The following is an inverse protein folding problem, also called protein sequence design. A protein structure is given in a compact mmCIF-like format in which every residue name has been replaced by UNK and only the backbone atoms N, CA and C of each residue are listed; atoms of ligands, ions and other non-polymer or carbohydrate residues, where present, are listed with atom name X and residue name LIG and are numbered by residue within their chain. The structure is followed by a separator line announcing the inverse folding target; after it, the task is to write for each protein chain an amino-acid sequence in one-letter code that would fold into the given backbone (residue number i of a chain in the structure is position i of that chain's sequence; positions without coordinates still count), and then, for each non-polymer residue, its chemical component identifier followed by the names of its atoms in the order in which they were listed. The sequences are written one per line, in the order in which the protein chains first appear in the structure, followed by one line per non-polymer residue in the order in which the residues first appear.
data_IF_193151962625
#
_entry.id   IF_193151962625
#
_cell.length_a   1.000
_cell.length_b   1.000
_cell.length_c   1.000
_cell.angle_alpha   90.00
_cell.angle_beta   90.00
_cell.angle_gamma   90.00
#
_symmetry.space_group_name_H-M   'P 1'
#
loop_
_entity.id
_entity.type
_entity.pdbx_description
1 polymer ?
#
# COMPACT_ATOMS: atom_id res chain seq x y z
N UNK A 1 17.34 1.52 11.41
CA UNK A 1 16.57 0.96 11.92
C UNK A 1 15.33 0.81 11.32
N UNK A 2 14.33 0.22 11.13
CA UNK A 2 12.93 0.30 10.79
C UNK A 2 12.07 0.88 12.08
N UNK A 3 11.46 1.90 12.22
CA UNK A 3 10.49 2.26 13.06
C UNK A 3 9.66 1.70 12.85
N UNK A 4 8.25 2.10 13.68
CA UNK A 4 6.48 1.39 13.43
C UNK A 4 6.42 3.02 13.16
N UNK A 5 6.68 4.13 13.06
CA UNK A 5 6.65 5.29 12.47
C UNK A 5 7.23 5.41 10.69
N UNK A 6 8.05 4.73 10.57
CA UNK A 6 8.15 4.33 9.05
C UNK A 6 7.50 3.63 8.32
N UNK A 7 6.59 2.78 8.92
CA UNK A 7 6.38 1.27 8.49
C UNK A 7 4.57 1.76 8.35
N UNK A 8 4.22 3.12 9.19
CA UNK A 8 2.91 3.49 9.33
C UNK A 8 3.30 4.40 8.00
N UNK A 9 3.99 5.09 7.92
CA UNK A 9 4.66 5.99 6.27
C UNK A 9 4.03 4.92 5.05
N UNK A 10 4.92 3.99 4.96
CA UNK A 10 5.16 3.26 3.99
C UNK A 10 3.29 2.75 3.83
N UNK A 11 2.32 1.92 4.36
CA UNK A 11 1.01 2.05 4.91
C UNK A 11 0.39 3.26 4.32
N UNK A 12 0.87 4.19 4.44
CA UNK A 12 0.22 5.63 3.68
C UNK A 12 0.34 5.56 2.05
N UNK A 13 1.74 5.53 2.23
CA UNK A 13 2.56 5.79 0.64
C UNK A 13 1.68 4.37 -0.37
N UNK A 14 1.75 3.00 0.19
CA UNK A 14 0.54 2.08 -0.61
C UNK A 14 -0.36 2.50 -0.70
N UNK A 15 -1.57 2.66 0.26
CA UNK A 15 -2.54 3.53 0.01
C UNK A 15 -2.92 4.44 -1.00
N UNK A 16 -2.14 5.27 -1.44
CA UNK A 16 -2.06 6.62 -2.43
C UNK A 16 -1.90 5.70 -3.66
N UNK A 17 -0.86 5.32 -3.56
CA UNK A 17 -0.15 4.32 -4.97
C UNK A 17 -1.80 3.41 -4.71
N UNK A 18 -2.39 2.72 -4.12
CA UNK A 18 -3.27 1.79 -4.76
C UNK A 18 -4.42 2.37 -5.26
N UNK A 19 -4.84 3.73 -4.72
CA UNK A 19 -5.76 4.60 -4.76
C UNK A 19 -5.62 5.10 -6.81
N UNK A 20 -4.22 5.30 -6.78
CA UNK A 20 -3.63 6.00 -8.15
C UNK A 20 -3.91 4.97 -9.38
N UNK A 21 -3.13 3.82 -8.81
CA UNK A 21 -4.21 2.38 -9.53
C UNK A 21 -4.79 1.83 -10.18
N UNK A 22 -5.54 2.21 -9.16
CA UNK A 22 -7.21 1.67 -8.99
C UNK A 22 -8.13 2.57 -10.32
N UNK A 23 -7.52 4.14 -10.30
CA UNK A 23 -8.08 5.39 -11.17
C UNK A 23 -7.45 4.78 -12.91
N UNK A 24 -6.18 4.74 -12.68
CA UNK A 24 -5.75 4.65 -13.92
C UNK A 24 -6.21 2.99 -14.96
N UNK A 25 -6.69 1.76 -14.06
CA UNK A 25 -7.20 0.78 -14.19
C UNK A 25 -8.70 1.23 -14.98
N UNK A 26 -9.39 1.46 -14.20
CA UNK A 26 -11.20 2.02 -14.35
C UNK A 26 -10.57 2.74 -15.46
N UNK A 27 -10.26 3.57 -16.22
CA UNK A 27 -9.70 4.57 -17.15
C UNK A 27 -9.80 3.52 -18.40
N UNK A 28 -8.81 2.34 -18.24
CA UNK A 28 -8.35 1.42 -19.17
C UNK A 28 -9.42 0.24 -19.44
N UNK A 29 -10.26 0.20 -18.45
CA UNK A 29 -11.42 -1.01 -18.78
C UNK A 29 -12.23 -0.49 -19.76
N UNK A 30 -13.04 -1.48 -20.38
CA UNK A 30 -13.86 -1.90 -21.40
C UNK A 30 -13.06 -0.93 -22.70
N UNK A 31 -12.00 -0.35 -22.73
CA UNK A 31 -10.92 -0.19 -24.13
C UNK A 31 -10.13 -1.20 -24.39
N UNK A 32 -9.20 -0.76 -26.00
CA UNK A 32 -8.94 -1.75 -26.47
C UNK A 32 -7.14 -2.31 -25.67
N UNK A 33 -7.63 -1.26 -24.11
CA UNK A 33 -6.18 -2.20 -23.29
C UNK A 33 -6.46 -2.37 -22.15
N UNK A 34 -7.79 -3.24 -22.29
CA UNK A 34 -8.58 -3.39 -21.24
C UNK A 34 -7.25 -4.77 -20.30
N UNK A 35 -6.77 -5.66 -21.01
CA UNK A 35 -5.78 -6.57 -20.56
C UNK A 35 -4.42 -5.64 -19.50
N UNK A 36 -4.83 -4.55 -20.00
CA UNK A 36 -3.02 -3.41 -18.99
C UNK A 36 -4.40 -3.02 -17.76
N UNK A 37 -5.75 -3.22 -17.75
CA UNK A 37 -6.50 -3.25 -16.90
C UNK A 37 -6.45 -3.90 -15.54
N UNK A 38 -6.83 -5.11 -15.92
CA UNK A 38 -6.69 -6.43 -15.66
C UNK A 38 -5.59 -6.20 -14.96
N UNK A 39 -4.44 -6.15 -15.67
CA UNK A 39 -2.83 -6.03 -14.70
C UNK A 39 -3.02 -5.43 -13.57
N UNK A 40 -3.28 -4.09 -13.57
CA UNK A 40 -3.10 -2.84 -12.67
C UNK A 40 -4.62 -3.38 -11.35
N UNK A 41 -5.24 -4.37 -12.08
CA UNK A 41 -6.36 -4.54 -10.71
C UNK A 41 -5.53 -5.60 -9.85
N UNK A 42 -4.64 -6.45 -10.60
CA UNK A 42 -3.82 -7.44 -10.10
C UNK A 42 -2.95 -7.10 -9.20
N UNK A 43 -1.88 -6.03 -9.42
CA UNK A 43 -1.11 -5.33 -9.02
C UNK A 43 -1.64 -4.26 -7.39
N UNK A 44 -2.95 -4.07 -7.52
CA UNK A 44 -3.58 -3.02 -6.33
C UNK A 44 -3.76 -4.06 -5.51
N UNK A 45 -4.19 -5.50 -5.78
CA UNK A 45 -4.99 -6.28 -5.28
C UNK A 45 -3.54 -7.19 -4.21
N UNK A 46 -2.10 -6.98 -5.11
CA UNK A 46 -0.63 -7.59 -4.89
C UNK A 46 -0.83 -6.55 -3.06
N UNK A 47 -0.59 -5.08 -3.85
CA UNK A 47 -0.38 -3.73 -2.57
C UNK A 47 -1.23 -3.86 -1.57
N UNK A 48 -2.42 -4.01 -1.85
CA UNK A 48 -3.17 -4.65 -0.92
C UNK A 48 -2.81 -5.68 0.50
N UNK A 49 -1.94 -6.57 -0.33
CA UNK A 49 -1.75 -7.80 0.30
C UNK A 49 -0.53 -7.35 1.22
N UNK A 50 0.16 -6.68 0.81
CA UNK A 50 1.48 -5.79 0.89
C UNK A 50 1.17 -4.89 2.06
N UNK A 51 0.10 -4.33 2.06
CA UNK A 51 -0.12 -3.14 3.30
C UNK A 51 -0.68 -4.03 4.60
N UNK A 52 -1.26 -5.11 4.30
CA UNK A 52 -2.07 -6.15 5.60
C UNK A 52 -0.79 -6.84 6.47
N UNK A 53 0.49 -7.30 5.52
CA UNK A 53 1.60 -7.45 6.01
C UNK A 53 2.43 -6.91 6.65
N UNK A 54 2.80 -5.22 6.17
CA UNK A 54 3.15 -4.21 6.67
C UNK A 54 2.31 -3.98 7.95
N UNK A 55 1.23 -4.02 8.43
CA UNK A 55 0.69 -3.75 9.48
C UNK A 55 0.36 -4.51 10.39
N UNK A 56 0.70 -5.75 10.18
CA UNK A 56 1.11 -7.21 11.01
C UNK A 56 2.80 -7.13 11.44
N UNK A 57 3.64 -6.24 10.96
CA UNK A 57 5.38 -6.27 11.20
C UNK A 57 4.47 -4.89 12.11
N UNK A 58 4.08 -3.99 11.97
CA UNK A 58 4.47 -2.68 12.54
C UNK A 58 3.57 -3.12 13.91
N UNK A 59 2.57 -3.81 14.00
CA UNK A 59 2.01 -3.84 15.44
C UNK A 59 3.49 -5.12 16.33
N UNK A 60 3.89 -5.48 15.30
CA UNK A 60 5.10 -5.98 16.40
C UNK A 60 6.26 -5.42 17.14
N UNK A 61 6.33 -3.99 16.42
CA UNK A 61 7.34 -3.62 17.00
C UNK A 61 7.05 -2.24 18.39
N UNK A 62 8.08 -2.14 19.05
CA UNK A 62 7.74 -0.98 20.11
C UNK A 62 7.45 0.30 19.63
N UNK A 63 6.25 0.94 19.94
CA UNK A 63 6.76 2.75 19.42
C UNK A 63 7.64 3.33 20.41
N UNK A 64 8.46 4.13 19.70
CA UNK A 64 9.34 4.76 20.11
C UNK A 64 9.08 5.81 21.36
N UNK A 65 9.34 5.22 22.75
CA UNK A 65 8.93 5.69 23.59
C UNK A 65 9.87 6.73 23.52
N UNK A 66 9.22 8.08 23.28
CA UNK A 66 9.90 9.54 23.76
C UNK A 66 10.70 9.79 24.49
N UNK A 67 11.85 10.15 24.35
CA UNK A 67 12.65 10.03 26.15
C UNK A 67 11.93 10.95 27.09
N UNK A 68 11.67 10.22 27.84
CA UNK A 68 10.86 11.63 29.28
C UNK A 68 12.24 12.56 29.09
N UNK A 69 12.43 13.32 29.48
CA UNK A 69 13.02 14.35 30.07
C UNK A 69 12.89 14.60 31.01
#
# INVERSE_FOLDING_TARGET
MVSRAELSSLETAIRELSDRITAAADELLGTKEEAAALDLYEVERNLKTAQRRISKAASGLPVEQGKRL
#
